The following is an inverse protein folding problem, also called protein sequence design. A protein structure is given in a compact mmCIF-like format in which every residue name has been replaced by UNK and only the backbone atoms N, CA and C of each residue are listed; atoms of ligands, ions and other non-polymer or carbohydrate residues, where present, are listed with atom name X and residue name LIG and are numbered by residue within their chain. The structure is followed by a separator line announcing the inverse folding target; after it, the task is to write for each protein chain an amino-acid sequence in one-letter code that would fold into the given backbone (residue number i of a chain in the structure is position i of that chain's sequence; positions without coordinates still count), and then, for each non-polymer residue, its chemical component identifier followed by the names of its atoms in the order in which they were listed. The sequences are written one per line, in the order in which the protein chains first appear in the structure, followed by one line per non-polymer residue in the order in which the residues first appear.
data_IF_763131277030
#
_entry.id   IF_763131277030
#
_cell.length_a   1.000
_cell.length_b   1.000
_cell.length_c   1.000
_cell.angle_alpha   90.00
_cell.angle_beta   90.00
_cell.angle_gamma   90.00
#
_symmetry.space_group_name_H-M   'P 1'
#
loop_
_entity.id
_entity.type
_entity.pdbx_description
1 polymer ?
#
# COMPACT_ATOMS: atom_id res chain seq x y z
N UNK A 1 40.36 -28.42 -0.75
CA UNK A 1 40.05 -28.24 -2.00
C UNK A 1 38.48 -27.88 -2.04
N UNK A 2 37.45 -27.26 -1.29
CA UNK A 2 36.27 -26.83 -1.35
C UNK A 2 36.24 -25.12 -1.16
N UNK A 3 38.06 -24.39 -0.63
CA UNK A 3 37.42 -23.44 0.13
C UNK A 3 37.94 -22.30 -1.28
N UNK A 4 38.68 -23.35 -2.03
CA UNK A 4 39.54 -22.70 -2.98
C UNK A 4 38.72 -21.82 -4.54
N UNK A 5 36.97 -22.53 -4.30
CA UNK A 5 36.02 -22.24 -5.42
C UNK A 5 35.02 -21.63 -5.31
N UNK A 6 35.09 -20.72 -4.02
CA UNK A 6 34.34 -19.71 -3.62
C UNK A 6 35.12 -18.13 -3.48
N UNK A 7 36.52 -18.27 -3.75
CA UNK A 7 37.35 -17.21 -3.77
C UNK A 7 37.40 -17.00 -5.92
N UNK A 8 37.28 -17.87 -6.48
CA UNK A 8 37.36 -17.62 -7.65
C UNK A 8 36.21 -16.74 -8.29
N UNK A 9 35.28 -17.10 -7.61
CA UNK A 9 34.23 -16.34 -7.98
C UNK A 9 34.18 -14.97 -7.96
N UNK A 10 34.93 -14.11 -6.95
CA UNK A 10 35.13 -13.00 -6.16
C UNK A 10 36.16 -12.25 -6.95
N UNK A 11 37.36 -12.97 -7.51
CA UNK A 11 38.69 -12.47 -8.20
C UNK A 11 37.70 -12.40 -10.23
N UNK A 12 36.87 -12.47 -10.32
CA UNK A 12 36.24 -12.36 -11.44
C UNK A 12 35.77 -11.48 -11.99
N UNK A 13 34.99 -10.46 -10.93
CA UNK A 13 33.67 -9.18 -11.00
C UNK A 13 35.29 -8.26 -11.49
N UNK A 14 35.76 -8.41 -12.74
CA UNK A 14 36.70 -7.13 -13.32
C UNK A 14 35.74 -6.16 -13.14
N UNK A 15 35.56 -4.93 -12.12
CA UNK A 15 35.40 -3.53 -11.94
C UNK A 15 36.30 -3.07 -13.32
N UNK A 16 35.25 -2.82 -14.54
CA UNK A 16 35.81 -2.22 -15.76
C UNK A 16 35.99 -0.88 -15.78
N UNK A 17 35.23 -0.47 -14.69
CA UNK A 17 35.84 1.29 -14.85
C UNK A 17 36.25 1.78 -13.58
N UNK A 18 37.58 1.72 -13.41
CA UNK A 18 37.76 2.20 -12.25
C UNK A 18 38.01 3.72 -12.75
N UNK A 19 37.79 4.22 -14.15
CA UNK A 19 38.09 5.45 -14.67
C UNK A 19 36.49 6.61 -14.07
N UNK A 20 34.97 5.84 -13.81
CA UNK A 20 34.29 6.40 -14.13
C UNK A 20 33.51 7.45 -12.79
N UNK A 21 34.46 7.49 -11.75
CA UNK A 21 33.53 8.39 -10.85
C UNK A 21 34.98 8.64 -10.05
N UNK A 22 35.77 9.72 -10.61
CA UNK A 22 36.80 10.31 -10.18
C UNK A 22 37.03 11.90 -10.38
N UNK A 23 35.79 12.81 -9.61
CA UNK A 23 35.59 14.06 -9.53
C UNK A 23 36.71 14.78 -8.76
N UNK A 24 37.64 13.63 -8.05
CA UNK A 24 38.87 14.63 -7.24
C UNK A 24 38.56 14.83 -6.26
N UNK A 25 37.40 15.18 -5.48
CA UNK A 25 36.68 14.67 -4.86
C UNK A 25 37.07 14.08 -3.19
N UNK A 26 37.17 14.16 -2.56
CA UNK A 26 37.45 13.22 -0.91
C UNK A 26 36.33 13.29 -0.32
N UNK A 27 35.55 12.48 0.42
CA UNK A 27 34.51 12.72 1.52
C UNK A 27 35.31 11.34 2.81
N UNK A 28 35.89 12.42 3.33
CA UNK A 28 36.33 11.34 4.71
C UNK A 28 37.85 10.65 3.96
N UNK A 29 38.64 12.02 3.71
CA UNK A 29 39.69 10.89 3.35
C UNK A 29 39.99 9.75 2.19
N UNK A 30 38.42 9.35 1.98
CA UNK A 30 38.54 8.75 0.74
C UNK A 30 37.64 9.25 -0.88
N UNK A 31 37.97 8.59 -1.56
CA UNK A 31 37.36 9.02 -2.92
C UNK A 31 36.55 7.94 -3.01
N UNK A 32 34.90 8.79 -4.27
CA UNK A 32 33.77 8.05 -3.77
C UNK A 32 34.02 6.89 -4.86
N UNK A 33 35.01 6.53 -5.36
CA UNK A 33 35.37 4.76 -6.25
C UNK A 33 35.59 3.71 -4.38
N UNK A 34 36.32 4.53 -3.59
CA UNK A 34 37.01 3.88 -2.55
C UNK A 34 35.59 3.62 -1.92
N UNK A 35 34.63 4.91 -1.33
CA UNK A 35 33.32 4.38 -1.01
C UNK A 35 32.70 2.82 -1.50
N UNK A 36 32.54 3.24 -2.80
CA UNK A 36 31.92 2.38 -3.76
C UNK A 36 32.79 0.88 -3.00
N UNK A 37 33.82 1.06 -3.31
CA UNK A 37 35.04 -0.71 -2.88
C UNK A 37 34.22 -1.02 -1.67
N UNK A 38 34.12 -0.40 -0.31
CA UNK A 38 33.78 -0.52 0.96
C UNK A 38 32.44 -1.19 1.12
N UNK A 39 31.09 -0.51 -0.07
CA UNK A 39 29.84 -0.95 -0.37
C UNK A 39 29.94 -2.77 -0.39
N UNK A 40 31.22 -3.31 -1.35
CA UNK A 40 30.95 -4.59 -1.52
C UNK A 40 31.62 -5.10 -0.65
N UNK A 41 32.62 -4.91 0.32
CA UNK A 41 33.54 -5.24 1.34
C UNK A 41 31.97 -5.41 2.62
N UNK A 42 32.20 -7.12 3.20
CA UNK A 42 31.55 -7.25 3.88
C UNK A 42 31.48 -6.76 5.87
N UNK A 43 32.67 -6.58 5.70
CA UNK A 43 33.36 -5.87 7.25
C UNK A 43 32.94 -4.61 7.14
N UNK A 44 32.76 -3.50 6.02
CA UNK A 44 33.10 -2.07 5.72
C UNK A 44 31.72 -1.68 5.11
N UNK A 45 30.86 -2.58 4.88
CA UNK A 45 29.49 -1.99 4.22
C UNK A 45 28.72 -1.35 5.13
N UNK A 46 28.39 -1.21 6.17
CA UNK A 46 27.84 -0.28 7.48
C UNK A 46 28.28 0.42 7.61
N UNK A 47 29.58 0.78 7.70
CA UNK A 47 30.03 2.16 8.02
C UNK A 47 29.66 3.09 6.53
N UNK A 48 30.19 2.43 5.13
CA UNK A 48 30.14 2.90 4.01
C UNK A 48 28.55 3.48 3.83
N UNK A 49 27.53 2.73 4.29
CA UNK A 49 26.19 3.22 4.28
C UNK A 49 25.71 4.35 4.87
N UNK A 50 26.45 4.27 5.84
CA UNK A 50 25.69 5.28 7.04
C UNK A 50 26.88 6.92 6.41
N UNK A 51 27.92 6.28 5.89
CA UNK A 51 28.56 7.61 5.22
C UNK A 51 28.48 8.70 4.15
N UNK A 52 28.22 7.63 3.15
CA UNK A 52 27.69 7.74 2.13
C UNK A 52 26.33 8.56 2.35
N UNK A 53 25.09 8.31 3.34
CA UNK A 53 24.22 9.28 3.84
C UNK A 53 24.48 10.25 4.30
N UNK A 54 25.80 10.69 5.06
CA UNK A 54 25.65 12.12 5.64
C UNK A 54 25.96 12.73 4.75
N UNK A 55 27.03 12.01 3.93
CA UNK A 55 27.48 13.00 2.52
C UNK A 55 26.33 13.37 1.88
N UNK A 56 25.59 12.90 1.69
CA UNK A 56 24.17 12.97 0.91
C UNK A 56 23.49 14.48 1.11
N UNK A 57 23.34 14.18 2.70
CA UNK A 57 23.01 15.39 3.91
C UNK A 57 24.13 16.43 3.87
N UNK A 58 25.32 16.57 3.49
CA UNK A 58 26.21 17.70 3.63
C UNK A 58 26.65 18.26 2.23
N UNK A 59 26.20 17.14 1.10
CA UNK A 59 27.10 17.44 -0.15
C UNK A 59 25.79 17.08 -1.44
N UNK A 60 24.76 17.64 -1.64
CA UNK A 60 23.17 17.19 -2.17
C UNK A 60 24.18 16.91 -3.71
N UNK A 61 25.29 17.30 -3.99
CA UNK A 61 25.45 17.16 -5.63
C UNK A 61 26.04 15.34 -5.55
N UNK A 62 26.85 14.50 -4.54
CA UNK A 62 27.02 13.27 -4.33
C UNK A 62 25.76 12.25 -4.47
N UNK A 63 24.20 13.20 -4.82
CA UNK A 63 23.46 11.95 -4.85
C UNK A 63 23.35 11.97 -5.93
N UNK A 64 23.49 12.78 -6.97
CA UNK A 64 23.40 12.38 -8.97
C UNK A 64 24.80 11.20 -9.03
N UNK A 65 25.37 11.21 -8.52
CA UNK A 65 26.86 10.21 -8.60
C UNK A 65 26.78 9.38 -7.95
N UNK A 66 25.57 9.12 -6.89
CA UNK A 66 25.04 7.50 -6.00
C UNK A 66 23.95 7.19 -7.00
N UNK A 67 23.13 7.99 -7.71
CA UNK A 67 22.25 7.56 -8.70
C UNK A 67 22.52 6.89 -10.19
N UNK A 68 24.04 7.76 -10.56
CA UNK A 68 24.73 7.10 -11.60
C UNK A 68 24.76 5.42 -11.30
N UNK A 69 25.95 5.70 -9.78
CA UNK A 69 26.61 4.37 -9.62
C UNK A 69 25.79 3.45 -9.35
N UNK A 70 24.54 3.39 -8.78
CA UNK A 70 23.65 2.80 -8.80
C UNK A 70 22.40 1.96 -10.23
N UNK A 71 22.83 2.83 -11.37
CA UNK A 71 22.05 2.53 -12.41
C UNK A 71 23.57 0.98 -13.02
N UNK A 72 24.57 1.96 -13.18
CA UNK A 72 25.85 1.15 -13.39
C UNK A 72 26.13 -0.12 -12.41
N UNK A 73 25.44 -0.61 -11.47
CA UNK A 73 26.54 -1.42 -10.65
C UNK A 73 25.75 -2.88 -10.66
N UNK A 74 26.67 -3.17 -11.11
CA UNK A 74 26.53 -4.92 -11.47
C UNK A 74 26.68 -5.76 -9.67
N UNK A 75 27.59 -5.34 -9.14
CA UNK A 75 27.57 -5.50 -7.72
C UNK A 75 26.30 -5.60 -6.88
N UNK A 76 25.69 -6.71 -6.29
CA UNK A 76 24.91 -6.65 -5.48
C UNK A 76 24.73 -5.58 -4.13
N UNK A 77 25.70 -6.33 -3.50
CA UNK A 77 26.26 -5.69 -2.69
C UNK A 77 26.67 -3.98 -2.57
N UNK A 78 26.82 -3.62 -3.63
CA UNK A 78 27.07 -2.11 -3.75
C UNK A 78 25.63 -1.13 -3.78
N UNK A 79 24.53 -1.88 -5.19
CA UNK A 79 23.36 -1.17 -5.16
C UNK A 79 22.69 -1.59 -3.96
N UNK A 80 22.64 -2.19 -3.23
CA UNK A 80 22.05 -2.35 -1.67
C UNK A 80 22.29 -1.77 -0.87
N UNK A 81 23.70 -1.24 -0.51
CA UNK A 81 24.40 -0.63 -0.12
C UNK A 81 23.97 1.08 -0.57
N UNK A 82 23.62 1.39 -1.52
CA UNK A 82 23.56 2.56 -1.91
C UNK A 82 21.97 3.16 -1.15
N UNK A 83 20.89 1.88 -2.07
CA UNK A 83 19.76 2.47 -1.03
C UNK A 83 19.28 2.57 0.32
N UNK A 84 20.37 2.01 1.34
CA UNK A 84 20.36 2.09 2.85
C UNK A 84 21.28 3.30 2.61
N UNK A 85 22.18 3.92 2.24
CA UNK A 85 22.15 5.51 2.19
C UNK A 85 21.76 6.21 1.98
N UNK A 86 20.47 6.05 0.71
CA UNK A 86 19.20 6.57 0.55
C UNK A 86 18.58 6.49 1.92
N UNK A 87 18.35 5.25 2.44
CA UNK A 87 17.63 5.93 3.95
C UNK A 87 17.92 6.32 4.68
N UNK A 88 19.39 6.21 5.20
CA UNK A 88 20.10 6.80 6.00
C UNK A 88 20.27 8.32 5.90
N UNK A 89 20.25 9.15 4.38
CA UNK A 89 19.81 10.33 4.00
C UNK A 89 18.56 10.76 4.53
N UNK A 90 17.72 10.10 4.40
CA UNK A 90 16.49 10.34 4.65
C UNK A 90 15.50 11.58 3.40
N UNK A 91 15.03 12.66 4.04
CA UNK A 91 14.37 13.86 3.37
C UNK A 91 15.40 14.52 2.34
N UNK A 92 17.21 14.10 2.24
CA UNK A 92 17.70 14.58 1.57
C UNK A 92 17.93 13.72 0.59
N UNK A 93 17.06 12.87 0.12
CA UNK A 93 17.64 11.76 -0.72
C UNK A 93 16.00 11.61 -1.57
N UNK A 94 15.64 12.62 -1.53
CA UNK A 94 13.66 13.24 -2.21
C UNK A 94 13.81 12.82 -3.32
N UNK A 95 15.26 13.10 -4.37
CA UNK A 95 15.39 12.89 -5.50
C UNK A 95 15.81 11.60 -6.45
N UNK A 96 15.28 10.76 -5.33
CA UNK A 96 16.26 9.58 -5.78
C UNK A 96 14.28 8.64 -5.33
N UNK A 97 13.45 8.94 -5.20
CA UNK A 97 12.01 8.44 -4.79
C UNK A 97 11.36 7.80 -6.47
N UNK A 98 11.62 8.41 -7.63
CA UNK A 98 11.32 7.87 -8.85
C UNK A 98 11.82 6.59 -9.03
N UNK A 99 13.54 6.42 -8.94
CA UNK A 99 14.36 5.59 -9.22
C UNK A 99 14.10 4.50 -7.93
N UNK A 100 14.12 4.55 -7.21
CA UNK A 100 13.40 3.30 -5.95
C UNK A 100 11.91 3.37 -5.74
N UNK A 101 11.14 4.04 -6.33
CA UNK A 101 9.53 3.13 -6.90
C UNK A 101 10.07 1.85 -7.88
N UNK A 102 11.31 2.20 -8.73
CA UNK A 102 11.41 1.22 -10.24
C UNK A 102 11.31 -0.19 -9.03
N UNK A 103 12.98 0.39 -8.03
CA UNK A 103 12.91 -0.90 -7.03
C UNK A 103 12.19 -1.80 -6.51
N UNK A 104 11.16 -0.93 -6.09
CA UNK A 104 10.39 -1.71 -5.82
C UNK A 104 9.25 -2.60 -5.85
N UNK A 105 9.14 -2.37 -7.82
CA UNK A 105 8.48 -3.28 -8.14
C UNK A 105 9.17 -4.32 -9.10
N UNK A 106 10.79 -3.93 -8.77
CA UNK A 106 11.73 -5.07 -9.82
C UNK A 106 11.39 -6.66 -9.43
N UNK A 107 11.61 -7.40 -10.08
CA UNK A 107 11.78 -8.79 -10.33
C UNK A 107 12.93 -9.57 -9.45
N UNK A 108 13.81 -8.76 -9.07
CA UNK A 108 14.98 -8.89 -8.17
C UNK A 108 14.50 -9.47 -6.83
N UNK A 109 15.64 -9.64 -5.89
CA UNK A 109 15.52 -10.10 -4.75
C UNK A 109 15.04 -9.31 -3.97
N UNK A 110 13.66 -10.16 -2.94
CA UNK A 110 12.81 -9.07 -1.69
C UNK A 110 13.43 -8.08 -1.39
N UNK A 111 15.01 -8.52 -0.69
CA UNK A 111 15.26 -7.82 0.12
C UNK A 111 15.39 -6.52 -0.80
N UNK A 112 15.96 -6.14 -1.79
CA UNK A 112 16.43 -4.79 -2.79
C UNK A 112 14.92 -4.15 -2.73
N UNK A 113 13.47 -4.53 -2.60
CA UNK A 113 12.10 -4.47 -2.78
C UNK A 113 11.88 -3.31 -1.24
N UNK A 114 12.55 -4.49 -0.38
CA UNK A 114 12.13 -3.93 1.08
C UNK A 114 13.18 -3.02 1.23
N UNK A 115 14.50 -2.43 1.09
CA UNK A 115 15.30 -1.27 1.67
C UNK A 115 14.63 -0.58 0.51
N UNK A 116 14.15 -0.63 -0.49
CA UNK A 116 13.74 0.46 -1.87
C UNK A 116 12.62 0.99 -0.75
N UNK A 117 11.52 0.51 -0.51
CA UNK A 117 10.98 1.26 0.60
C UNK A 117 10.85 1.52 1.75
N UNK A 118 11.52 1.30 2.26
CA UNK A 118 12.16 1.89 3.75
C UNK A 118 12.89 3.07 3.48
N UNK A 119 13.63 3.19 2.30
CA UNK A 119 14.50 4.24 1.98
C UNK A 119 13.48 5.42 1.58
N UNK A 120 12.33 5.10 0.99
CA UNK A 120 11.10 5.73 0.81
C UNK A 120 10.25 6.38 1.79
N UNK A 121 10.51 5.31 2.87
CA UNK A 121 9.83 6.12 3.98
C UNK A 121 9.92 6.83 4.59
N UNK A 122 11.62 6.36 4.85
CA UNK A 122 12.99 7.56 5.57
C UNK A 122 12.97 8.83 4.62
N UNK A 123 12.69 8.62 3.62
CA UNK A 123 12.80 10.32 3.00
C UNK A 123 11.16 10.98 3.48
N UNK A 124 9.84 10.10 3.80
CA UNK A 124 9.26 10.93 4.30
C UNK A 124 7.95 11.77 3.67
N UNK A 125 7.45 12.87 4.25
CA UNK A 125 6.76 13.90 3.34
C UNK A 125 7.92 14.71 2.11
N UNK A 126 9.06 14.54 2.08
CA UNK A 126 10.12 15.34 0.87
C UNK A 126 9.33 14.63 -0.18
N UNK A 127 9.04 12.97 -0.23
CA UNK A 127 8.88 12.37 -1.22
C UNK A 127 7.39 12.99 -1.68
N UNK A 128 6.46 13.43 -1.06
CA UNK A 128 5.16 13.46 -1.75
C UNK A 128 5.01 13.83 -2.79
N UNK A 129 5.48 14.95 -3.27
CA UNK A 129 5.96 15.40 -5.03
C UNK A 129 5.52 14.10 -5.77
N UNK A 130 7.06 13.27 -5.38
CA UNK A 130 7.27 12.07 -6.32
C UNK A 130 6.03 10.90 -5.86
N UNK A 131 5.49 10.68 -5.38
CA UNK A 131 4.61 10.04 -4.72
C UNK A 131 2.96 10.06 -5.35
N UNK A 132 2.48 11.30 -5.64
CA UNK A 132 1.45 12.29 -6.37
C UNK A 132 1.61 11.81 -7.95
N UNK A 133 3.01 12.18 -8.25
CA UNK A 133 3.31 11.45 -9.90
C UNK A 133 2.84 10.24 -10.21
N UNK A 134 3.50 9.23 -9.13
CA UNK A 134 3.63 8.35 -9.52
C UNK A 134 2.09 7.50 -9.45
N UNK A 135 1.15 8.09 -8.91
CA UNK A 135 -0.35 7.91 -8.40
C UNK A 135 -0.92 8.12 -9.87
N UNK A 136 -0.19 9.04 -10.16
CA UNK A 136 -1.48 9.21 -11.63
C UNK A 136 -0.56 8.60 -12.61
N UNK A 137 0.26 8.10 -12.60
CA UNK A 137 0.91 8.09 -13.70
C UNK A 137 1.18 6.32 -14.65
N UNK A 138 0.66 6.43 -15.92
CA UNK A 138 0.05 5.34 -16.42
C UNK A 138 0.57 3.59 -15.90
N UNK A 139 1.91 3.66 -15.25
CA UNK A 139 2.71 2.83 -14.76
C UNK A 139 1.71 1.81 -13.50
N UNK A 140 1.05 1.09 -13.96
CA UNK A 140 0.25 -0.11 -12.79
C UNK A 140 1.14 0.07 -11.52
N UNK A 141 2.66 -1.04 -11.92
CA UNK A 141 3.23 -0.94 -10.92
C UNK A 141 3.54 -0.02 -9.62
N UNK A 142 3.72 1.34 -10.95
CA UNK A 142 4.96 2.44 -9.58
C UNK A 142 3.34 2.91 -9.01
N UNK A 143 2.00 3.05 -9.34
CA UNK A 143 0.69 3.18 -8.63
C UNK A 143 0.62 2.45 -7.71
N UNK A 144 0.31 1.12 -7.60
CA UNK A 144 0.83 0.27 -6.51
C UNK A 144 1.70 0.17 -5.54
N UNK A 145 3.01 0.51 -5.80
CA UNK A 145 3.98 0.88 -4.66
C UNK A 145 3.69 2.30 -4.40
N UNK A 146 3.22 2.81 -4.84
CA UNK A 146 3.44 4.81 -4.59
C UNK A 146 1.85 4.88 -2.71
N UNK A 147 0.85 3.91 -3.57
CA UNK A 147 -0.28 3.75 -2.36
C UNK A 147 -0.03 3.11 -1.47
N UNK A 148 1.00 1.74 -1.62
CA UNK A 148 1.53 1.02 -0.11
C UNK A 148 2.43 1.97 0.62
N UNK A 149 3.50 2.66 -0.03
CA UNK A 149 4.37 3.65 0.93
C UNK A 149 3.22 4.91 1.29
N UNK A 150 2.39 5.29 0.60
CA UNK A 150 1.60 6.38 1.40
C UNK A 150 0.75 5.72 2.62
N UNK A 151 0.73 4.44 2.59
CA UNK A 151 0.27 4.05 3.70
C UNK A 151 1.00 3.70 4.90
N UNK A 152 2.04 3.55 4.71
CA UNK A 152 3.27 3.08 5.95
C UNK A 152 4.13 4.62 6.08
N UNK A 153 3.57 5.89 5.22
CA UNK A 153 4.11 7.05 5.98
C UNK A 153 3.27 7.70 6.96
N UNK A 154 1.52 6.44 6.85
CA UNK A 154 1.00 7.07 7.74
C UNK A 154 0.18 8.54 7.75
N UNK A 155 0.14 9.15 8.61
CA UNK A 155 -0.92 11.03 8.88
C UNK A 155 -0.40 11.74 7.86
N UNK A 156 1.92 11.79 7.68
CA UNK A 156 1.68 12.03 6.39
C UNK A 156 1.38 12.44 5.07
N UNK A 157 1.19 11.12 4.58
CA UNK A 157 0.17 10.89 3.12
C UNK A 157 -1.21 11.16 3.06
N UNK A 158 -1.57 12.03 4.18
CA UNK A 158 -3.19 12.87 4.15
C UNK A 158 -3.37 13.36 2.84
N UNK A 159 -2.23 14.47 2.20
CA UNK A 159 -2.36 15.03 1.27
C UNK A 159 -2.87 14.37 -0.05
N UNK A 160 -2.66 12.83 0.08
CA UNK A 160 -2.38 12.15 -1.16
C UNK A 160 -4.39 11.42 -1.05
N UNK A 161 -4.62 11.63 0.02
CA UNK A 161 -6.08 11.06 -0.11
C UNK A 161 -7.01 10.86 -1.17
N UNK A 162 -7.09 12.07 -1.82
CA UNK A 162 -8.28 12.61 -2.90
C UNK A 162 -7.63 12.07 -4.27
N UNK A 163 -6.14 11.40 -4.44
CA UNK A 163 -5.71 10.77 -5.11
C UNK A 163 -5.83 9.31 -4.99
N UNK A 164 -5.87 8.74 -4.01
CA UNK A 164 -6.49 7.47 -3.74
C UNK A 164 -7.90 6.90 -3.66
N UNK A 165 -8.26 7.99 -2.98
CA UNK A 165 -9.88 7.75 -3.82
C UNK A 165 -10.29 7.64 -5.00
N UNK A 166 -9.59 8.38 -6.18
CA UNK A 166 -9.25 7.95 -7.60
C UNK A 166 -8.78 6.85 -8.21
N UNK A 167 -7.98 6.56 -7.63
CA UNK A 167 -7.52 4.72 -7.61
C UNK A 167 -8.44 3.50 -7.26
N UNK A 168 -9.27 3.89 -6.32
CA UNK A 168 -10.25 2.84 -6.48
C UNK A 168 -10.83 2.74 -7.57
N UNK A 169 -11.24 3.02 -8.54
CA UNK A 169 -11.56 3.15 -9.37
C UNK A 169 -10.63 2.47 -10.75
N UNK A 170 -9.27 2.33 -10.47
CA UNK A 170 -8.54 1.69 -11.49
C UNK A 170 -8.59 0.44 -11.85
N UNK A 171 -8.20 0.63 -13.19
CA UNK A 171 -8.52 -0.62 -14.05
C UNK A 171 -7.74 -2.44 -13.53
N UNK A 172 -6.54 -1.53 -12.37
CA UNK A 172 -5.94 -3.09 -12.16
C UNK A 172 -6.38 -3.78 -10.57
N UNK A 173 -6.56 -4.49 -10.41
CA UNK A 173 -6.96 -5.07 -8.87
C UNK A 173 -6.23 -4.77 -7.82
N UNK A 174 -4.71 -4.89 -8.49
CA UNK A 174 -3.70 -4.68 -7.10
C UNK A 174 -3.19 -3.75 -6.71
N UNK A 175 -4.00 -2.03 -7.83
CA UNK A 175 -3.94 -0.84 -7.55
C UNK A 175 -4.95 -0.67 -6.42
N UNK A 176 -6.32 -0.84 -6.94
CA UNK A 176 -7.41 -1.41 -5.86
C UNK A 176 -7.37 -1.76 -4.78
N UNK A 177 -6.63 -2.47 -4.50
CA UNK A 177 -5.99 -3.03 -3.01
C UNK A 177 -5.69 -2.38 -2.08
N UNK A 178 -4.25 -1.60 -2.91
CA UNK A 178 -2.95 -0.80 -2.34
C UNK A 178 -3.84 0.30 -1.66
N UNK A 179 -4.60 1.17 -2.55
CA UNK A 179 -5.17 2.13 -2.51
C UNK A 179 -6.19 2.05 -1.49
N UNK A 180 -7.20 0.96 -1.15
CA UNK A 180 -8.14 0.57 -0.30
C UNK A 180 -7.16 0.80 1.03
N UNK A 181 -6.29 -0.36 1.08
CA UNK A 181 -5.63 -0.44 2.24
C UNK A 181 -4.91 0.78 2.95
N UNK A 182 -5.04 1.37 2.29
CA UNK A 182 -3.85 3.21 2.39
C UNK A 182 -5.42 3.72 3.18
N UNK A 183 -6.39 4.23 2.38
CA UNK A 183 -7.42 4.93 3.01
C UNK A 183 -7.70 4.42 4.61
N UNK A 184 -7.95 2.96 4.63
CA UNK A 184 -8.12 2.42 5.81
C UNK A 184 -7.75 2.81 6.81
N UNK A 185 -5.85 2.67 6.52
CA UNK A 185 -5.41 2.97 7.56
C UNK A 185 -5.01 4.42 7.82
N UNK A 186 -5.54 5.26 7.12
CA UNK A 186 -5.21 6.96 6.82
C UNK A 186 -5.92 7.72 7.69
N UNK A 187 -7.49 7.09 7.39
CA UNK A 187 -8.54 8.09 7.94
C UNK A 187 -9.62 7.17 8.98
N UNK A 188 -8.57 5.53 9.48
CA UNK A 188 -9.72 5.07 10.07
C UNK A 188 -10.73 5.45 10.06
N UNK A 189 -11.45 4.94 8.95
CA UNK A 189 -12.85 4.89 8.27
C UNK A 189 -12.89 3.77 6.99
N UNK A 190 -13.81 3.24 7.59
CA UNK A 190 -14.90 1.85 6.54
C UNK A 190 -14.93 2.14 5.23
N UNK A 191 -14.63 3.29 4.18
CA UNK A 191 -14.91 3.73 3.04
C UNK A 191 -14.86 3.28 1.94
N UNK A 192 -14.11 1.93 2.00
CA UNK A 192 -13.45 1.14 1.16
C UNK A 192 -14.19 0.15 0.78
N UNK A 193 -15.59 -0.37 1.38
CA UNK A 193 -16.02 -1.10 0.58
C UNK A 193 -16.75 -0.98 -0.34
N UNK A 194 -16.66 -2.55 -1.27
CA UNK A 194 -17.94 -2.00 -2.71
C UNK A 194 -17.31 -1.42 -4.05
N UNK A 195 -16.10 -1.05 -4.62
CA UNK A 195 -15.87 -0.65 -5.61
C UNK A 195 -15.86 -1.86 -6.69
N UNK A 196 -17.25 -2.90 -7.50
CA UNK A 196 -17.65 -2.91 -8.74
C UNK A 196 -17.10 -4.93 -9.04
N UNK A 197 -17.50 -5.24 -8.05
CA UNK A 197 -17.91 -6.99 -8.73
C UNK A 197 -18.27 -8.07 -7.36
N UNK A 198 -19.24 -8.88 -7.70
CA UNK A 198 -19.19 -9.58 -6.72
C UNK A 198 -18.59 -10.79 -6.36
N UNK A 199 -18.05 -11.04 -7.56
CA UNK A 199 -17.13 -12.70 -7.95
C UNK A 199 -15.41 -12.96 -7.19
N UNK A 200 -15.16 -11.32 -6.30
CA UNK A 200 -13.55 -11.56 -6.00
C UNK A 200 -13.49 -12.02 -4.38
N UNK A 201 -12.47 -13.08 -4.38
CA UNK A 201 -11.94 -13.79 -3.19
C UNK A 201 -11.95 -13.34 -1.86
N UNK A 202 -11.49 -11.75 -2.39
CA UNK A 202 -11.65 -10.36 -1.27
C UNK A 202 -13.14 -10.43 -0.63
N UNK A 203 -13.69 -10.27 -1.16
CA UNK A 203 -15.29 -10.30 -0.60
C UNK A 203 -15.42 -11.45 0.30
N UNK A 204 -15.41 -12.63 -0.52
CA UNK A 204 -15.55 -14.43 0.05
C UNK A 204 -14.94 -13.58 1.55
N UNK A 205 -13.15 -13.79 1.80
CA UNK A 205 -12.90 -14.24 2.91
C UNK A 205 -13.48 -13.07 3.90
N UNK A 206 -14.02 -11.81 3.91
CA UNK A 206 -14.46 -10.54 4.43
C UNK A 206 -15.80 -10.89 5.17
N UNK A 207 -16.58 -11.89 3.92
CA UNK A 207 -17.65 -12.61 4.08
C UNK A 207 -18.08 -13.42 5.30
N UNK A 208 -16.67 -14.55 4.69
CA UNK A 208 -16.54 -15.73 5.44
C UNK A 208 -16.36 -15.31 7.18
N UNK A 209 -15.81 -13.94 7.32
CA UNK A 209 -15.55 -13.42 8.82
C UNK A 209 -16.43 -13.15 9.38
N UNK A 210 -17.24 -12.65 8.59
CA UNK A 210 -18.39 -12.18 9.34
C UNK A 210 -19.47 -13.16 9.58
N UNK A 211 -19.48 -13.88 8.75
CA UNK A 211 -20.17 -15.77 8.85
C UNK A 211 -19.40 -16.39 10.07
N UNK A 212 -18.41 -16.14 10.62
CA UNK A 212 -17.72 -16.97 11.53
C UNK A 212 -18.04 -16.20 12.37
N UNK A 213 -18.30 -14.78 12.93
CA UNK A 213 -18.49 -14.11 13.64
C UNK A 213 -20.00 -14.03 14.78
N UNK A 214 -21.04 -14.20 13.58
CA UNK A 214 -22.58 -14.75 13.61
C UNK A 214 -22.54 -15.86 14.21
N UNK A 215 -21.74 -16.91 13.76
CA UNK A 215 -22.54 -18.33 14.28
C UNK A 215 -21.81 -18.15 15.75
N UNK A 216 -20.87 -17.72 16.21
CA UNK A 216 -20.51 -17.61 17.49
C UNK A 216 -21.41 -16.64 18.79
N UNK A 217 -22.04 -16.02 18.11
CA UNK A 217 -22.74 -15.03 19.42
C UNK A 217 -24.06 -14.39 18.73
N UNK A 218 -24.88 -14.72 20.07
CA UNK A 218 -26.22 -14.27 19.80
C UNK A 218 -26.09 -12.36 19.69
N UNK A 219 -25.94 -12.40 18.35
CA UNK A 219 -25.67 -10.85 18.17
C UNK A 219 -26.97 -10.29 18.03
N UNK A 220 -27.62 -9.04 18.59
CA UNK A 220 -28.56 -8.35 18.40
C UNK A 220 -28.54 -7.58 17.13
N UNK A 221 -29.60 -7.33 16.49
CA UNK A 221 -30.09 -6.72 14.76
C UNK A 221 -29.09 -5.58 14.88
N UNK A 222 -28.83 -4.41 15.91
CA UNK A 222 -28.40 -3.44 16.07
C UNK A 222 -26.99 -3.57 16.11
N UNK A 223 -26.16 -4.59 16.68
CA UNK A 223 -24.91 -5.04 16.71
C UNK A 223 -24.69 -5.45 15.11
N UNK A 224 -25.50 -6.35 14.73
CA UNK A 224 -25.41 -6.43 13.33
C UNK A 224 -25.25 -5.86 11.95
N UNK A 225 -26.40 -4.42 12.24
CA UNK A 225 -25.92 -3.53 11.42
C UNK A 225 -25.09 -2.53 11.75
N UNK A 226 -24.41 -2.22 12.67
CA UNK A 226 -23.53 -1.55 13.43
C UNK A 226 -21.84 -2.08 12.63
N UNK A 227 -22.24 -3.37 12.71
CA UNK A 227 -21.31 -4.23 11.84
C UNK A 227 -21.05 -4.44 10.50
N UNK A 228 -22.60 -4.26 9.87
CA UNK A 228 -22.55 -4.33 8.26
C UNK A 228 -22.79 -3.04 7.55
N UNK A 229 -23.36 -1.96 8.53
CA UNK A 229 -23.10 -0.44 7.72
C UNK A 229 -23.12 -0.35 6.33
N UNK A 230 -21.80 -0.09 6.75
CA UNK A 230 -20.59 0.41 5.32
C UNK A 230 -20.94 -0.32 4.36
N UNK A 231 -21.76 -1.61 4.40
CA UNK A 231 -22.10 -2.75 3.49
C UNK A 231 -23.45 -2.90 2.32
N UNK A 232 -24.35 -1.99 3.58
CA UNK A 232 -25.89 -2.30 2.91
C UNK A 232 -25.98 -0.67 2.17
N UNK A 233 -26.06 -0.46 1.10
CA UNK A 233 -26.18 0.14 -0.01
C UNK A 233 -27.14 -0.58 -0.87
N UNK A 234 -27.88 0.60 -1.77
CA UNK A 234 -29.07 -0.26 -2.79
C UNK A 234 -28.43 -1.16 -3.25
N UNK A 235 -27.51 -0.83 -3.94
CA UNK A 235 -26.83 -1.98 -4.89
C UNK A 235 -26.25 -3.21 -4.72
N UNK A 236 -26.01 -3.36 -3.09
CA UNK A 236 -25.42 -4.67 -2.39
C UNK A 236 -26.49 -4.97 -1.50
N UNK A 237 -27.33 -4.84 -1.46
CA UNK A 237 -28.20 -5.35 -0.43
C UNK A 237 -28.26 -6.81 -0.89
N UNK A 238 -28.80 -7.52 -2.35
CA UNK A 238 -29.05 -8.62 -2.65
C UNK A 238 -27.56 -9.39 -2.04
N UNK A 239 -26.39 -8.53 -2.65
CA UNK A 239 -24.72 -9.77 -2.26
C UNK A 239 -25.11 -10.03 -0.79
N UNK A 240 -25.16 -8.93 -0.21
CA UNK A 240 -25.22 -8.92 1.45
C UNK A 240 -25.79 -10.26 2.07
N UNK A 241 -27.24 -10.07 1.16
CA UNK A 241 -28.42 -10.75 2.33
C UNK A 241 -28.40 -12.46 1.85
N UNK A 242 -27.84 -12.57 0.62
CA UNK A 242 -27.22 -14.00 -0.05
C UNK A 242 -26.08 -14.20 0.84
N UNK A 243 -25.51 -13.71 1.50
CA UNK A 243 -24.18 -14.33 1.95
C UNK A 243 -24.40 -14.58 3.92
N UNK A 244 -25.76 -14.14 4.30
CA UNK A 244 -25.71 -14.09 6.04
C UNK A 244 -26.34 -15.57 6.30
N UNK A 245 -26.04 -15.94 7.52
CA UNK A 245 -26.54 -17.25 7.71
C UNK A 245 -28.23 -17.21 7.49
N UNK A 246 -28.92 -18.63 7.36
CA UNK A 246 -30.76 -18.27 8.01
C UNK A 246 -30.95 -17.72 9.22
N UNK A 247 -30.33 -18.13 10.42
CA UNK A 247 -30.97 -17.16 11.14
C UNK A 247 -31.29 -15.57 11.46
N UNK A 248 -29.70 -15.16 10.46
CA UNK A 248 -29.74 -13.32 10.78
C UNK A 248 -30.46 -13.31 9.40
N UNK A 249 -30.43 -13.76 8.22
CA UNK A 249 -31.32 -13.39 7.16
C UNK A 249 -32.61 -13.54 7.47
N UNK A 250 -33.49 -14.28 8.59
CA UNK A 250 -34.73 -13.94 8.96
C UNK A 250 -34.88 -13.01 10.03
N UNK A 251 -34.18 -12.55 10.59
CA UNK A 251 -33.98 -10.84 11.64
C UNK A 251 -34.39 -9.78 10.37
N UNK A 252 -33.26 -9.80 9.51
CA UNK A 252 -33.52 -8.86 8.29
C UNK A 252 -34.57 -9.07 7.78
N UNK A 253 -35.11 -10.53 7.24
CA UNK A 253 -36.58 -10.31 6.63
C UNK A 253 -37.63 -10.16 7.37
N UNK A 254 -37.99 -10.46 8.86
CA UNK A 254 -38.51 -9.46 9.87
C UNK A 254 -38.59 -8.01 9.69
N UNK A 255 -37.08 -7.65 9.91
CA UNK A 255 -37.58 -5.97 9.99
C UNK A 255 -37.63 -5.58 8.81
N UNK A 256 -37.66 -6.02 7.65
CA UNK A 256 -37.79 -5.66 6.24
C UNK A 256 -39.54 -5.57 6.65
N UNK A 257 -39.78 -6.57 6.67
CA UNK A 257 -41.95 -6.59 6.34
C UNK A 257 -42.12 -5.67 7.21
N UNK A 258 -41.48 -5.04 8.67
CA UNK A 258 -42.38 -3.97 9.14
C UNK A 258 -41.88 -2.91 9.24
N UNK A 259 -41.58 -2.38 8.18
CA UNK A 259 -40.57 -1.40 7.33
C UNK A 259 -41.87 -0.30 6.73
N UNK A 260 -42.26 0.79 6.60
CA UNK A 260 -43.22 1.18 6.06
C UNK A 260 -42.97 1.11 4.02
N UNK A 261 -43.33 0.83 3.40
CA UNK A 261 -43.44 0.85 1.96
C UNK A 261 -43.44 2.31 1.41
N UNK A 262 -43.80 3.42 1.97
CA UNK A 262 -43.93 4.64 1.75
C UNK A 262 -42.43 5.23 1.74
N UNK A 263 -41.42 6.34 1.00
CA UNK A 263 -40.50 7.00 1.10
C UNK A 263 -40.71 8.12 2.35
N UNK A 264 -42.06 8.67 2.74
CA UNK A 264 -42.42 10.07 3.07
C UNK A 264 -42.71 9.26 4.97
N UNK A 265 -43.41 7.61 5.01
CA UNK A 265 -43.30 7.20 6.06
C UNK A 265 -42.09 6.18 6.70
N UNK A 266 -41.38 5.76 5.85
CA UNK A 266 -40.11 5.77 6.22
C UNK A 266 -39.18 6.94 6.75
N UNK A 267 -39.21 8.24 5.93
CA UNK A 267 -37.89 9.23 6.43
C UNK A 267 -38.43 9.76 8.05
N UNK A 268 -40.06 9.46 8.21
CA UNK A 268 -40.30 9.58 9.82
C UNK A 268 -39.87 8.48 11.03
N UNK A 269 -38.92 7.14 10.60
CA UNK A 269 -38.84 6.15 11.42
C UNK A 269 -37.53 7.01 12.23
N UNK A 270 -37.65 6.75 13.38
CA UNK A 270 -36.62 6.97 14.31
C UNK A 270 -35.40 5.59 14.85
N UNK A 271 -34.51 6.00 13.92
CA UNK A 271 -33.69 4.64 14.57
C UNK A 271 -33.14 5.40 15.84
N UNK A 272 -33.36 4.90 16.56
CA UNK A 272 -32.58 4.95 18.73
C UNK A 272 -31.62 4.46 18.59
N UNK A 273 -30.66 5.20 18.07
CA UNK A 273 -29.27 4.93 18.08
C UNK A 273 -27.97 3.82 17.49
N UNK A 274 -28.44 4.14 16.12
CA UNK A 274 -27.65 4.14 14.91
C UNK A 274 -28.13 5.08 13.76
N UNK A 275 -26.36 5.50 13.27
CA UNK A 275 -26.79 6.20 12.06
C UNK A 275 -28.10 5.48 11.41
N UNK A 276 -29.04 6.02 10.52
CA UNK A 276 -30.18 5.31 9.93
C UNK A 276 -29.23 4.70 8.53
N UNK A 277 -29.66 3.94 8.15
CA UNK A 277 -29.32 3.64 6.64
C UNK A 277 -30.10 4.53 5.54
N UNK A 278 -29.98 4.85 4.52
CA UNK A 278 -30.17 5.64 3.52
C UNK A 278 -31.74 5.27 2.98
N UNK A 279 -32.86 6.09 3.05
CA UNK A 279 -34.24 5.63 2.31
C UNK A 279 -33.82 4.44 1.19
N UNK A 280 -33.01 4.80 0.48
CA UNK A 280 -32.96 4.00 -0.55
C UNK A 280 -32.15 2.52 -0.47
N UNK A 281 -31.56 2.38 0.87
CA UNK A 281 -31.31 0.95 0.77
C UNK A 281 -32.12 0.47 1.94
N UNK A 282 -32.92 0.94 2.55
CA UNK A 282 -34.11 0.56 3.38
C UNK A 282 -34.98 0.28 2.37
N UNK A 283 -35.53 0.79 1.28
CA UNK A 283 -36.16 0.37 0.09
C UNK A 283 -35.40 -0.58 -0.52
N UNK A 284 -34.57 -0.67 -0.97
CA UNK A 284 -33.36 -2.07 -1.71
C UNK A 284 -33.65 -3.30 -0.78
N UNK A 285 -33.75 -3.12 0.63
CA UNK A 285 -33.91 -4.32 1.87
C UNK A 285 -35.17 -4.81 1.38
N UNK A 286 -36.11 -4.03 1.36
CA UNK A 286 -38.00 -4.35 1.27
C UNK A 286 -38.14 -5.25 0.07
N UNK A 287 -37.25 -4.50 -1.42
CA UNK A 287 -37.53 -4.94 -1.89
C UNK A 287 -36.67 -6.48 -2.89
N UNK A 288 -36.07 -6.60 -1.85
CA UNK A 288 -35.04 -8.02 -1.89
C UNK A 288 -36.01 -8.87 -1.41
N UNK A 289 -36.59 -8.55 -0.39
CA UNK A 289 -37.55 -9.60 0.70
C UNK A 289 -38.80 -10.00 0.04
N UNK A 290 -39.24 -8.68 -0.55
CA UNK A 290 -40.63 -8.97 -1.11
C UNK A 290 -40.75 -10.13 -2.61
N UNK A 291 -39.68 -9.93 -3.20
CA UNK A 291 -39.17 -10.68 -4.31
C UNK A 291 -39.52 -12.14 -3.76
N UNK A 292 -38.44 -12.19 -3.37
CA UNK A 292 -38.29 -13.95 -2.35
C UNK A 292 -39.82 -14.73 -1.49
N UNK A 293 -40.97 -13.80 -2.45
CA UNK A 293 -42.12 -14.19 -1.66
C UNK A 293 -43.02 -14.29 -2.75
N UNK A 294 -42.58 -14.44 -4.08
CA UNK A 294 -43.46 -14.78 -5.01
C UNK A 294 -43.26 -15.64 -6.31
N UNK A 295 -42.06 -16.39 -6.00
CA UNK A 295 -41.34 -17.56 -6.49
C UNK A 295 -41.33 -18.70 -5.74
#
# INVERSE_FOLDING_TARGET
MAVTAVKSTLEGIRVRDQRTFDSGKQYDGHSFAEWLRRLADQDRRKEAEVALGQFIINDPAILDELLDAYDRAENICVATGIIRAFEHAGSAAKRAVPALLDVVHSAGLASFRLFAHRAIVAIGPAGLPHLETALRGDNRPRRATAAAVARDLGDAAKPLIPLLYALLDDPHRSVRLAAASTLTKLENRYVVAVCDEPSDEWTKQRVEKLLKLLTKSNLTLREIYGQIEGYLTPKNVAVVMSLLPAPVLEQFREHAQRLPRTPEERSKLLYINCDRPPDDTLAALIDYFDRDETD
#
